data_IF_085045470508
#
_entry.id   IF_085045470508
#
_cell.length_a   1.000
_cell.length_b   1.000
_cell.length_c   1.000
_cell.angle_alpha   90.00
_cell.angle_beta   90.00
_cell.angle_gamma   90.00
#
_symmetry.space_group_name_H-M   'P 1'
#
loop_
_entity.id
_entity.type
_entity.pdbx_description
1 polymer ?
#
# COMPACT_ATOMS: atom_id res chain seq x y z
N UNK A 1 20.81 -10.90 -21.29
CA UNK A 1 21.18 -10.13 -20.23
C UNK A 1 20.45 -8.98 -19.99
N UNK A 2 19.48 -8.70 -19.97
CA UNK A 2 18.94 -6.89 -20.16
C UNK A 2 18.64 -6.58 -18.93
N UNK A 3 19.80 -5.19 -19.23
CA UNK A 3 20.04 -4.50 -18.30
C UNK A 3 18.65 -3.93 -17.07
N UNK A 4 18.21 -4.60 -16.27
CA UNK A 4 17.48 -4.11 -14.90
C UNK A 4 17.74 -2.59 -14.59
N UNK A 5 18.00 -1.55 -15.47
CA UNK A 5 18.59 -0.43 -15.24
C UNK A 5 16.75 0.83 -15.71
N UNK A 6 16.73 1.36 -14.97
CA UNK A 6 15.35 2.23 -14.69
C UNK A 6 16.04 3.16 -15.74
N UNK A 7 14.99 3.57 -17.21
CA UNK A 7 15.06 4.85 -17.68
C UNK A 7 15.37 5.75 -17.57
N UNK A 8 16.25 6.96 -17.64
CA UNK A 8 16.70 8.25 -17.36
C UNK A 8 15.45 9.16 -16.83
N UNK A 9 15.05 9.08 -17.80
CA UNK A 9 13.16 9.73 -18.12
C UNK A 9 12.26 9.29 -17.37
N UNK A 10 12.11 7.85 -16.72
CA UNK A 10 11.00 7.33 -16.49
C UNK A 10 10.77 8.07 -15.37
N UNK A 11 9.60 7.90 -14.81
CA UNK A 11 9.20 8.81 -13.58
C UNK A 11 9.67 10.17 -13.14
N UNK A 12 9.25 10.88 -14.63
CA UNK A 12 9.85 12.64 -14.26
C UNK A 12 9.27 13.06 -12.68
N UNK A 13 9.45 14.09 -11.87
CA UNK A 13 9.17 14.61 -10.54
C UNK A 13 7.80 15.08 -11.20
N UNK A 14 7.27 15.69 -12.22
CA UNK A 14 6.63 16.54 -12.30
C UNK A 14 5.18 15.14 -12.36
N UNK A 15 3.81 15.40 -11.99
CA UNK A 15 2.72 14.15 -11.80
C UNK A 15 2.11 14.69 -12.84
N UNK A 16 1.07 13.89 -13.36
CA UNK A 16 0.08 14.19 -13.92
C UNK A 16 -0.55 15.42 -13.81
N UNK A 17 -1.21 16.07 -14.24
CA UNK A 17 -1.74 17.32 -14.14
C UNK A 17 -3.11 17.40 -13.58
N UNK A 18 -3.81 16.44 -14.14
CA UNK A 18 -4.70 16.03 -13.16
C UNK A 18 -5.18 15.18 -11.60
N UNK A 19 -3.31 15.46 -11.49
CA UNK A 19 -3.42 13.95 -9.85
C UNK A 19 -3.99 15.35 -8.76
N UNK A 20 -4.87 14.35 -7.88
CA UNK A 20 -5.21 15.17 -6.48
C UNK A 20 -4.91 14.52 -5.35
N UNK A 21 -5.04 15.57 -4.06
CA UNK A 21 -5.02 14.69 -2.80
C UNK A 21 -5.43 15.15 -1.82
N UNK A 22 -6.47 13.85 -1.26
CA UNK A 22 -7.70 14.32 -0.53
C UNK A 22 -6.87 13.43 1.24
N UNK A 23 -7.63 14.01 2.15
CA UNK A 23 -7.59 13.26 3.27
C UNK A 23 -8.80 12.21 3.30
N UNK A 24 -8.41 11.33 3.92
CA UNK A 24 -9.95 10.51 4.40
C UNK A 24 -10.10 10.71 6.00
N UNK A 25 -10.91 11.53 5.57
CA UNK A 25 -11.74 12.26 6.94
C UNK A 25 -12.70 10.73 7.35
N UNK A 26 -12.24 10.30 8.97
CA UNK A 26 -12.83 9.13 9.40
C UNK A 26 -13.94 9.14 9.82
N UNK A 27 -14.32 10.39 10.19
CA UNK A 27 -15.88 10.68 10.79
C UNK A 27 -16.78 11.22 10.02
N UNK A 28 -15.87 11.48 8.63
CA UNK A 28 -16.95 12.38 7.12
C UNK A 28 -16.97 11.23 6.02
N UNK A 29 -16.66 9.59 6.66
CA UNK A 29 -16.73 8.61 5.48
C UNK A 29 -18.17 7.85 6.17
N UNK A 30 -18.81 7.20 4.71
CA UNK A 30 -19.82 6.50 5.12
C UNK A 30 -19.55 4.69 5.00
N UNK A 31 -19.43 4.22 5.86
CA UNK A 31 -19.60 4.13 7.18
C UNK A 31 -18.74 5.11 7.81
N UNK A 32 -18.88 6.29 8.99
CA UNK A 32 -17.71 6.88 9.92
C UNK A 32 -17.08 5.88 10.72
N UNK A 33 -16.01 5.88 11.04
CA UNK A 33 -15.71 5.28 12.12
C UNK A 33 -14.48 6.74 12.85
N UNK A 34 -15.30 7.05 13.70
CA UNK A 34 -15.08 8.19 15.26
C UNK A 34 -13.60 8.15 15.47
N UNK A 35 -13.56 6.78 15.91
CA UNK A 35 -12.60 6.28 16.88
C UNK A 35 -10.89 6.89 16.14
N UNK A 36 -10.84 7.09 15.02
CA UNK A 36 -9.98 7.45 14.22
C UNK A 36 -10.25 8.95 13.36
N UNK A 37 -10.43 10.03 14.29
CA UNK A 37 -10.67 11.18 13.65
C UNK A 37 -9.78 12.15 13.74
N UNK A 38 -8.98 11.55 14.50
CA UNK A 38 -7.35 12.02 14.93
C UNK A 38 -6.46 11.41 13.83
N UNK A 39 -7.08 10.08 12.93
CA UNK A 39 -5.87 9.44 12.45
C UNK A 39 -5.24 9.90 11.04
N UNK A 40 -4.46 10.03 10.81
CA UNK A 40 -3.87 10.36 9.30
C UNK A 40 -3.42 9.37 8.29
N UNK A 41 -4.52 9.17 7.12
CA UNK A 41 -4.97 8.78 6.04
C UNK A 41 -5.04 9.45 4.85
N UNK A 42 -4.50 9.30 3.96
CA UNK A 42 -4.17 10.27 2.51
C UNK A 42 -4.24 9.90 1.24
N UNK A 43 -5.03 9.91 0.55
CA UNK A 43 -5.23 9.43 -1.11
C UNK A 43 -4.86 10.39 -2.02
N UNK A 44 -3.91 9.92 -2.87
CA UNK A 44 -3.19 10.62 -4.08
C UNK A 44 -3.95 10.29 -5.57
N UNK A 45 -4.81 10.75 -5.99
CA UNK A 45 -5.21 10.11 -7.34
C UNK A 45 -4.77 10.37 -8.61
N UNK A 46 -4.75 9.90 -9.41
CA UNK A 46 -3.62 9.67 -10.64
C UNK A 46 -2.35 10.40 -10.86
N UNK A 47 -1.29 10.04 -9.68
CA UNK A 47 -0.28 10.45 -9.18
C UNK A 47 0.65 9.85 -10.25
N UNK A 48 0.75 8.32 -10.54
CA UNK A 48 0.86 7.42 -11.83
C UNK A 48 0.29 7.65 -13.20
N UNK A 49 0.75 7.70 -14.11
CA UNK A 49 -0.20 7.03 -15.63
C UNK A 49 -0.30 5.39 -15.26
N UNK A 50 -1.44 5.14 -16.17
CA UNK A 50 -1.38 3.64 -16.63
C UNK A 50 0.26 2.98 -17.24
N UNK A 51 0.36 3.49 -18.22
CA UNK A 51 1.95 3.05 -18.82
C UNK A 51 2.93 2.96 -17.89
N UNK A 52 3.15 3.96 -16.44
CA UNK A 52 3.97 4.19 -15.86
C UNK A 52 3.80 2.63 -14.83
N UNK A 53 2.37 2.40 -14.42
CA UNK A 53 2.26 1.13 -13.12
C UNK A 53 2.58 0.15 -14.25
N UNK A 54 2.32 -0.01 -15.23
CA UNK A 54 2.72 -1.12 -16.33
C UNK A 54 4.30 -1.43 -16.59
N UNK A 55 4.91 -0.26 -16.49
CA UNK A 55 6.41 0.11 -16.30
C UNK A 55 7.03 -0.50 -15.56
N UNK A 56 6.67 -0.15 -14.16
CA UNK A 56 6.97 -0.86 -13.03
C UNK A 56 6.16 -1.95 -12.57
N UNK A 57 5.69 -2.35 -12.97
CA UNK A 57 5.66 -3.56 -13.12
C UNK A 57 6.18 -4.44 -13.97
N UNK A 58 6.17 -4.39 -15.23
CA UNK A 58 7.48 -4.97 -15.89
C UNK A 58 9.39 -5.04 -15.32
N UNK A 59 9.39 -3.93 -14.52
CA UNK A 59 10.62 -3.87 -14.08
C UNK A 59 11.22 -4.98 -13.03
N UNK A 60 10.08 -4.72 -12.08
CA UNK A 60 9.54 -6.04 -10.66
C UNK A 60 9.65 -6.97 -11.23
N UNK A 61 8.89 -7.77 -12.36
CA UNK A 61 8.89 -9.26 -12.87
C UNK A 61 10.47 -9.58 -13.44
N UNK A 62 10.48 -8.59 -14.36
CA UNK A 62 12.28 -8.60 -15.01
C UNK A 62 13.44 -8.88 -13.95
N UNK A 63 13.06 -8.50 -12.71
CA UNK A 63 14.45 -8.80 -11.42
C UNK A 63 13.65 -10.07 -11.49
N UNK A 64 13.17 -10.67 -11.22
CA UNK A 64 12.79 -12.14 -10.83
C UNK A 64 13.19 -13.36 -11.92
N UNK A 65 13.28 -13.09 -12.96
CA UNK A 65 13.29 -13.90 -14.33
C UNK A 65 14.64 -14.69 -13.99
N UNK A 66 15.07 -15.65 -13.51
CA UNK A 66 16.23 -16.71 -13.16
C UNK A 66 16.86 -17.35 -14.49
N UNK A 67 15.54 -18.03 -15.25
CA UNK A 67 16.36 -18.99 -16.64
C UNK A 67 15.67 -19.04 -17.90
N UNK A 68 15.69 -19.51 -18.64
CA UNK A 68 15.47 -19.46 -19.76
C UNK A 68 14.18 -19.70 -20.30
N UNK A 69 13.25 -19.93 -18.96
CA UNK A 69 11.81 -20.08 -19.47
C UNK A 69 11.56 -18.46 -19.73
N UNK A 70 12.11 -17.52 -19.31
CA UNK A 70 11.30 -16.25 -19.83
C UNK A 70 10.70 -15.75 -18.19
N UNK A 71 9.90 -16.41 -17.64
CA UNK A 71 8.74 -16.07 -16.61
C UNK A 71 9.04 -15.54 -15.49
N UNK A 72 8.65 -14.79 -15.26
CA UNK A 72 8.72 -14.16 -13.94
C UNK A 72 8.30 -14.74 -12.61
N UNK A 73 8.54 -14.74 -11.41
CA UNK A 73 8.34 -15.68 -10.33
C UNK A 73 7.76 -14.86 -9.36
N UNK A 74 6.35 -14.73 -8.28
CA UNK A 74 5.47 -14.30 -7.46
C UNK A 74 5.68 -15.10 -6.29
N UNK A 75 6.95 -14.99 -5.51
CA UNK A 75 6.98 -15.56 -4.33
C UNK A 75 5.87 -15.55 -3.52
N UNK A 76 5.52 -16.14 -2.72
CA UNK A 76 4.34 -16.21 -1.40
C UNK A 76 4.79 -15.32 -0.38
N UNK A 77 3.70 -14.48 -0.25
CA UNK A 77 4.83 -13.09 1.25
C UNK A 77 4.65 -13.49 2.09
N UNK A 78 5.78 -13.59 2.77
CA UNK A 78 5.77 -14.07 4.58
C UNK A 78 5.19 -12.56 5.29
N UNK A 79 5.16 -13.34 6.59
CA UNK A 79 4.44 -12.25 7.58
C UNK A 79 6.14 -11.78 8.71
N UNK A 80 6.30 -11.11 8.91
CA UNK A 80 7.39 -10.32 9.79
C UNK A 80 6.95 -10.91 11.09
N UNK A 81 7.53 -11.52 12.30
CA UNK A 81 6.76 -11.87 13.53
C UNK A 81 7.85 -11.44 14.50
N UNK A 82 8.67 -10.32 14.26
CA UNK A 82 9.49 -9.37 15.00
C UNK A 82 11.01 -10.29 15.08
N UNK A 83 12.24 -9.66 15.40
CA UNK A 83 13.66 -10.25 15.84
C UNK A 83 14.08 -10.42 14.19
N UNK A 84 13.70 -10.27 13.11
CA UNK A 84 14.14 -10.99 12.26
C UNK A 84 13.61 -12.00 11.07
N UNK A 85 12.38 -12.38 12.40
CA UNK A 85 11.71 -13.53 12.05
C UNK A 85 10.66 -13.43 10.52
N UNK A 86 10.46 -14.32 9.93
CA UNK A 86 9.50 -14.49 8.90
C UNK A 86 9.18 -15.79 8.72
N UNK A 87 7.58 -15.67 8.87
CA UNK A 87 6.59 -17.16 8.70
C UNK A 87 5.64 -17.07 7.72
N UNK A 88 5.87 -18.03 6.75
CA UNK A 88 4.04 -18.29 5.80
C UNK A 88 3.37 -18.56 6.66
N UNK A 89 2.24 -17.68 6.67
CA UNK A 89 1.19 -17.83 7.29
C UNK A 89 -0.01 -17.37 6.33
N UNK A 90 0.00 -18.22 5.58
CA UNK A 90 -1.56 -18.25 4.34
C UNK A 90 -2.99 -17.49 5.13
N UNK A 91 -2.82 -18.12 6.15
CA UNK A 91 -4.20 -17.73 6.65
C UNK A 91 -4.42 -16.26 6.96
N UNK A 92 -3.31 -15.61 7.02
CA UNK A 92 -3.08 -14.43 7.73
C UNK A 92 -3.25 -13.53 6.51
N UNK A 93 -2.05 -13.59 5.75
CA UNK A 93 -1.74 -13.21 4.59
C UNK A 93 -1.52 -13.82 3.41
N UNK A 94 -2.62 -13.98 2.44
CA UNK A 94 -2.06 -14.95 1.18
C UNK A 94 -2.52 -13.54 -0.32
N UNK A 95 -1.09 -13.62 -0.48
CA UNK A 95 -0.85 -12.44 -1.67
C UNK A 95 0.80 -13.00 -2.66
N UNK A 96 0.83 -13.27 -3.68
CA UNK A 96 2.09 -12.97 -4.41
C UNK A 96 2.96 -11.52 -3.92
N UNK A 97 4.42 -12.09 -3.84
CA UNK A 97 5.37 -10.47 -3.96
C UNK A 97 6.54 -10.87 -4.92
N UNK A 98 6.97 -9.59 -4.90
CA UNK A 98 8.20 -9.65 -6.15
C UNK A 98 9.05 -8.23 -4.41
N UNK A 99 10.03 -8.41 -4.18
CA UNK A 99 11.08 -7.35 -3.54
C UNK A 99 11.72 -7.04 -4.72
N UNK A 100 11.55 -6.05 -4.66
CA UNK A 100 12.78 -4.69 -5.83
C UNK A 100 13.81 -3.82 -4.69
N UNK A 101 14.96 -3.97 -4.35
CA UNK A 101 15.33 -2.84 -3.91
C UNK A 101 15.77 -2.09 -4.68
N UNK A 102 15.22 -0.77 -4.49
CA UNK A 102 16.32 0.58 -5.95
C UNK A 102 15.94 2.11 -5.16
N UNK A 103 16.87 2.59 -4.77
CA UNK A 103 17.19 3.64 -4.25
C UNK A 103 16.55 4.94 -5.08
N UNK A 104 17.12 4.30 -6.34
CA UNK A 104 16.69 5.06 -7.71
C UNK A 104 14.81 5.54 -7.55
N UNK A 105 14.52 4.29 -7.79
CA UNK A 105 12.79 3.91 -8.15
C UNK A 105 12.53 5.26 -6.64
N UNK A 106 12.89 4.50 -5.70
CA UNK A 106 12.34 5.29 -4.48
C UNK A 106 12.26 6.54 -4.44
N UNK A 107 13.40 6.96 -5.05
CA UNK A 107 13.51 8.46 -4.82
C UNK A 107 12.82 9.43 -6.16
N UNK A 108 12.89 9.00 -7.02
CA UNK A 108 11.70 8.90 -8.26
C UNK A 108 10.09 9.28 -7.66
N UNK A 109 10.03 7.96 -7.38
CA UNK A 109 8.49 7.99 -6.23
C UNK A 109 8.68 9.28 -5.70
N UNK A 110 9.53 8.95 -4.93
CA UNK A 110 9.22 10.68 -3.88
C UNK A 110 9.27 12.17 -4.11
N UNK A 111 10.36 12.13 -5.25
CA UNK A 111 10.31 13.77 -5.84
C UNK A 111 8.89 13.75 -6.39
N UNK A 112 8.38 12.52 -7.19
CA UNK A 112 7.01 13.11 -7.79
C UNK A 112 6.09 13.44 -6.57
N UNK A 113 6.17 12.41 -5.29
CA UNK A 113 4.74 12.57 -4.33
C UNK A 113 4.64 13.94 -3.43
N UNK A 114 6.27 14.63 -3.37
CA UNK A 114 6.72 15.92 -2.33
C UNK A 114 5.73 16.74 -2.18
N UNK A 115 4.98 16.97 -3.45
CA UNK A 115 4.18 18.08 -3.66
C UNK A 115 2.90 17.79 -2.74
N UNK A 116 2.39 16.75 -3.13
CA UNK A 116 1.19 16.17 -2.49
C UNK A 116 1.45 15.71 -0.37
N UNK A 117 2.45 15.56 -0.20
CA UNK A 117 2.54 15.02 1.01
C UNK A 117 2.98 16.15 1.85
N UNK A 118 3.95 17.02 1.32
CA UNK A 118 3.67 18.41 2.16
C UNK A 118 2.41 19.17 1.76
N UNK A 119 1.42 19.13 0.96
CA UNK A 119 -0.33 19.60 1.26
C UNK A 119 -0.36 18.95 2.02
N UNK A 120 -0.97 17.67 2.26
CA UNK A 120 -1.18 17.07 2.89
C UNK A 120 -0.37 16.87 4.41
N UNK A 121 0.26 17.42 4.77
CA UNK A 121 1.08 17.69 6.17
C UNK A 121 1.55 16.42 6.69
N UNK A 122 2.18 15.40 5.60
CA UNK A 122 2.41 14.49 5.92
C UNK A 122 4.29 14.28 5.82
N UNK A 123 4.97 15.50 5.09
CA UNK A 123 6.21 15.56 5.14
C UNK A 123 7.15 15.63 6.68
N UNK A 124 6.48 16.20 7.98
CA UNK A 124 6.95 16.86 8.71
C UNK A 124 5.79 16.14 10.04
N UNK A 125 6.39 15.90 11.11
CA UNK A 125 5.59 15.05 12.54
C UNK A 125 6.41 16.32 13.41
N UNK A 126 4.86 16.75 13.89
CA UNK A 126 5.74 17.68 14.92
C UNK A 126 4.85 17.39 16.51
N UNK A 127 5.46 17.09 17.74
CA UNK A 127 4.61 16.43 18.74
C UNK A 127 3.38 15.68 18.04
N UNK A 128 3.07 14.99 17.51
CA UNK A 128 1.71 13.77 17.08
C UNK A 128 2.31 12.58 17.79
N UNK A 129 1.85 12.16 19.08
CA UNK A 129 2.12 10.98 20.04
C UNK A 129 0.88 9.68 19.01
N UNK A 130 0.07 9.80 18.19
CA UNK A 130 -1.06 9.37 17.51
C UNK A 130 0.03 8.96 16.76
N UNK A 131 1.47 9.09 15.73
CA UNK A 131 1.61 8.63 14.74
C UNK A 131 3.55 8.61 15.16
N UNK A 132 3.86 8.82 16.18
CA UNK A 132 4.92 8.48 16.45
C UNK A 132 5.12 7.41 17.70
N UNK A 133 3.94 7.13 18.61
CA UNK A 133 3.60 6.17 19.68
C UNK A 133 4.59 7.48 21.08
N UNK A 134 4.12 7.24 21.88
CA UNK A 134 4.38 8.04 23.31
C UNK A 134 5.77 8.33 23.29
N UNK A 135 7.13 7.40 22.33
CA UNK A 135 8.45 7.68 22.43
C UNK A 135 8.76 9.12 21.71
N UNK A 136 7.61 9.04 20.46
CA UNK A 136 7.52 10.68 20.16
C UNK A 136 7.11 11.75 20.30
N UNK A 137 6.72 11.44 22.04
CA UNK A 137 6.38 12.94 22.77
C UNK A 137 7.58 14.42 22.68
N UNK A 138 7.01 15.25 22.10
CA UNK A 138 7.72 16.43 22.14
C UNK A 138 8.89 16.35 21.12
N UNK A 139 9.07 15.33 20.20
CA UNK A 139 10.15 15.29 19.07
C UNK A 139 9.14 15.92 17.72
N UNK A 140 10.06 16.27 17.05
CA UNK A 140 9.84 16.67 15.59
C UNK A 140 10.63 15.46 14.54
N UNK A 141 9.72 15.50 13.42
CA UNK A 141 10.51 14.46 12.80
C UNK A 141 10.73 15.04 10.98
N UNK A 142 11.54 15.19 9.64
CA UNK A 142 10.92 15.02 8.67
C UNK A 142 11.44 13.97 8.18
N UNK A 143 10.44 13.56 6.69
CA UNK A 143 10.58 12.94 5.53
C UNK A 143 11.65 13.21 4.89
N UNK A 144 12.52 12.07 4.70
CA UNK A 144 14.09 11.70 4.34
C UNK A 144 14.26 10.73 3.14
N UNK A 145 13.54 10.09 3.10
CA UNK A 145 13.03 9.33 1.73
C UNK A 145 12.17 8.43 1.71
N UNK A 146 12.09 7.62 0.54
CA UNK A 146 10.96 6.63 0.99
C UNK A 146 12.37 5.18 0.84
N UNK A 147 11.67 4.04 1.97
CA UNK A 147 12.62 2.98 1.89
C UNK A 147 12.84 2.25 0.69
N UNK A 148 14.06 1.90 0.61
CA UNK A 148 14.33 1.15 -0.60
C UNK A 148 14.10 0.22 -0.94
N UNK A 149 13.69 -0.57 -0.16
CA UNK A 149 13.01 -1.88 -0.07
C UNK A 149 11.69 -2.03 -0.58
N UNK A 150 11.44 -1.69 -2.30
CA UNK A 150 9.66 -2.02 -2.75
C UNK A 150 9.42 -3.20 -2.69
N UNK A 151 8.12 -3.60 -2.53
CA UNK A 151 7.36 -4.35 -2.05
C UNK A 151 5.97 -4.46 -3.33
N UNK A 152 5.86 -5.16 -4.59
CA UNK A 152 5.19 -5.44 -5.49
C UNK A 152 4.45 -6.33 -5.18
N UNK A 153 3.12 -6.51 -4.75
CA UNK A 153 2.15 -7.52 -4.49
C UNK A 153 1.01 -7.77 -5.48
N UNK A 154 1.06 -9.19 -5.53
CA UNK A 154 0.15 -9.51 -6.60
C UNK A 154 -1.06 -10.06 -5.96
N UNK A 155 -2.46 -9.82 -6.35
CA UNK A 155 -3.89 -10.77 -5.49
C UNK A 155 -4.43 -11.30 -6.11
N UNK A 156 -4.81 -12.40 -6.14
CA UNK A 156 -5.57 -13.24 -7.62
C UNK A 156 -6.68 -14.60 -6.73
N UNK A 157 -7.59 -14.98 -7.21
CA UNK A 157 -7.90 -16.20 -6.56
C UNK A 157 -8.49 -16.17 -5.12
N UNK A 158 -9.05 -14.76 -5.04
CA UNK A 158 -10.15 -15.04 -3.50
C UNK A 158 -8.38 -14.15 -2.48
N UNK A 159 -7.12 -13.93 -2.99
CA UNK A 159 -6.43 -13.42 -1.92
C UNK A 159 -6.95 -11.88 -1.12
N UNK A 160 -5.83 -12.31 -0.01
CA UNK A 160 -6.68 -10.94 0.93
C UNK A 160 -5.39 -10.63 1.93
N UNK A 161 -5.23 -9.92 2.39
CA UNK A 161 -4.43 -9.47 3.64
C UNK A 161 -5.52 -9.45 5.20
N UNK A 162 -5.57 -10.19 6.19
CA UNK A 162 -6.14 -10.08 7.30
C UNK A 162 -6.01 -8.70 7.63
N UNK A 163 -7.03 -7.87 8.54
CA UNK A 163 -7.22 -6.90 9.44
C UNK A 163 -5.45 -7.30 10.02
N UNK A 164 -4.76 -6.21 10.57
CA UNK A 164 -3.40 -5.88 11.14
C UNK A 164 -3.20 -4.47 11.34
N UNK A 165 -1.89 -4.32 11.97
CA UNK A 165 -0.80 -2.63 12.11
C UNK A 165 -0.22 -3.06 11.30
N UNK A 166 0.48 -1.97 10.60
CA UNK A 166 2.03 -1.96 10.32
C UNK A 166 2.87 -1.68 11.30
N UNK A 167 3.81 -2.17 11.51
CA UNK A 167 5.15 -1.97 12.37
C UNK A 167 6.02 -1.16 11.85
N UNK A 168 6.63 -0.04 12.99
CA UNK A 168 7.27 1.05 12.29
C UNK A 168 8.74 0.09 11.75
N UNK A 169 9.10 0.84 11.37
CA UNK A 169 11.03 0.08 10.52
C UNK A 169 12.02 1.48 11.21
N UNK A 170 12.59 0.73 12.57
CA UNK A 170 13.64 1.57 12.42
C UNK A 170 15.15 0.82 11.77
N UNK A 171 15.98 2.47 11.13
CA UNK A 171 17.22 1.93 10.33
C UNK A 171 18.07 0.65 11.37
N UNK A 172 19.06 0.28 10.68
CA UNK A 172 20.24 -0.45 11.74
C UNK A 172 21.01 0.31 12.50
N UNK A 173 21.26 1.69 12.03
CA UNK A 173 22.05 2.98 12.70
C UNK A 173 20.89 3.42 13.57
N UNK A 174 19.92 3.87 13.80
CA UNK A 174 18.76 4.17 14.26
C UNK A 174 18.39 5.32 13.79
N UNK A 175 19.14 6.17 12.79
CA UNK A 175 18.59 7.31 12.02
C UNK A 175 18.08 8.18 11.78
N UNK A 176 16.64 6.98 11.25
CA UNK A 176 15.53 6.87 10.74
C UNK A 176 14.61 6.26 11.18
N UNK A 177 13.20 6.28 11.12
CA UNK A 177 12.37 5.55 11.28
C UNK A 177 10.92 5.86 11.11
N UNK A 178 9.99 4.95 9.88
CA UNK A 178 8.88 4.86 9.31
C UNK A 178 7.98 5.26 10.66
N UNK A 179 7.08 5.57 9.86
CA UNK A 179 5.80 6.44 10.55
C UNK A 179 4.59 6.37 9.57
N UNK A 180 4.46 6.31 8.09
CA UNK A 180 3.52 5.97 7.33
C UNK A 180 3.78 4.96 6.29
N UNK A 181 3.14 4.44 6.17
CA UNK A 181 3.38 3.23 4.69
C UNK A 181 2.57 3.99 3.01
N UNK A 182 2.94 4.10 2.21
CA UNK A 182 3.19 4.29 1.09
C UNK A 182 2.54 2.95 0.10
N UNK A 183 1.28 3.53 -0.15
CA UNK A 183 0.65 1.70 -0.89
C UNK A 183 0.06 2.47 -2.44
N UNK A 184 0.69 2.44 -3.45
CA UNK A 184 0.20 2.37 -4.60
C UNK A 184 -0.31 1.59 -5.50
N UNK A 185 -1.60 1.85 -5.70
CA UNK A 185 -2.05 1.02 -6.85
C UNK A 185 -2.14 0.95 -8.30
N UNK A 186 -1.54 -0.46 -8.80
CA UNK A 186 -0.85 -0.34 -9.88
C UNK A 186 -2.00 -1.09 -10.80
N UNK A 187 -3.03 -1.08 -10.83
CA UNK A 187 -4.03 -0.73 -11.45
C UNK A 187 -5.62 -1.32 -10.71
N UNK A 188 -6.79 -1.40 -11.49
CA UNK A 188 -8.10 -1.15 -10.62
C UNK A 188 -8.93 -0.16 -11.32
N UNK A 189 -10.06 0.50 -11.26
CA UNK A 189 -10.80 1.39 -11.53
C UNK A 189 -11.50 2.42 -10.53
N UNK A 190 -11.54 2.30 -9.46
CA UNK A 190 -11.75 2.93 -8.36
C UNK A 190 -12.34 2.53 -7.96
N UNK A 191 -13.74 2.90 -7.49
CA UNK A 191 -15.10 2.79 -6.84
C UNK A 191 -15.98 2.26 -7.84
N UNK A 192 -16.71 0.88 -6.77
CA UNK A 192 -16.96 -0.48 -7.43
C UNK A 192 -17.97 -0.50 -7.25
N UNK A 193 -19.16 -1.35 -7.81
CA UNK A 193 -20.55 -1.37 -7.32
C UNK A 193 -21.09 -2.72 -6.25
N UNK A 194 -21.42 -1.83 -4.76
CA UNK A 194 -21.75 -2.25 -3.80
C UNK A 194 -22.43 -3.34 -4.04
N UNK A 195 -23.77 -3.42 -4.27
CA UNK A 195 -24.39 -5.01 -4.63
C UNK A 195 -23.63 -5.96 -5.38
N UNK A 196 -22.96 -5.54 -6.45
CA UNK A 196 -22.47 -6.96 -7.08
C UNK A 196 -20.95 -7.57 -5.97
N UNK A 197 -20.67 -6.76 -5.33
CA UNK A 197 -19.77 -6.94 -4.49
C UNK A 197 -19.69 -7.64 -3.21
N UNK A 198 -21.29 -7.10 -2.79
CA UNK A 198 -22.02 -8.10 -1.76
C UNK A 198 -22.33 -9.29 -2.09
N UNK A 199 -23.03 -9.37 -3.61
CA UNK A 199 -23.64 -10.76 -3.99
C UNK A 199 -21.90 -11.65 -3.98
N UNK A 200 -21.07 -10.98 -4.87
CA UNK A 200 -19.45 -11.95 -4.91
C UNK A 200 -19.41 -12.63 -3.81
N UNK A 201 -19.26 -11.89 -2.53
CA UNK A 201 -18.82 -11.94 -0.92
C UNK A 201 -19.71 -13.10 -0.74
N UNK A 202 -20.91 -12.59 -0.63
CA UNK A 202 -21.66 -14.07 0.34
C UNK A 202 -21.70 -15.41 -0.84
N UNK A 203 -21.32 -15.35 -1.91
CA UNK A 203 -21.17 -16.43 -2.79
C UNK A 203 -19.55 -17.21 -2.46
N UNK A 204 -18.82 -15.77 -2.40
CA UNK A 204 -17.18 -16.43 -2.33
C UNK A 204 -17.37 -17.25 -0.44
N UNK A 205 -18.25 -17.03 0.47
CA UNK A 205 -18.19 -17.42 1.59
C UNK A 205 -18.61 -18.89 2.01
N UNK A 206 -19.99 -19.25 0.72
CA UNK A 206 -20.76 -20.17 0.99
C UNK A 206 -19.92 -21.63 -0.09
N UNK A 207 -18.62 -21.02 -1.02
CA UNK A 207 -18.08 -22.00 -1.94
C UNK A 207 -16.90 -22.53 -1.16
N UNK A 208 -17.56 -23.44 -0.35
CA UNK A 208 -16.80 -24.80 0.17
C UNK A 208 -15.73 -25.64 -0.68
N UNK A 209 -15.60 -25.56 -2.10
CA UNK A 209 -15.03 -26.23 -2.99
C UNK A 209 -13.89 -24.74 -3.23
N UNK A 210 -13.68 -23.78 -2.56
CA UNK A 210 -12.76 -22.54 -2.94
C UNK A 210 -12.61 -22.03 -4.21
N UNK A 211 -13.68 -21.66 -5.14
CA UNK A 211 -14.11 -21.57 -6.64
C UNK A 211 -13.70 -20.11 -6.38
N UNK A 212 -13.41 -19.17 -5.56
CA UNK A 212 -13.28 -18.18 -5.57
C UNK A 212 -12.63 -17.21 -6.69
N UNK A 213 -12.75 -16.04 -7.27
CA UNK A 213 -11.97 -15.69 -8.31
C UNK A 213 -11.64 -16.60 -9.27
N UNK A 214 -12.48 -16.99 -10.19
CA UNK A 214 -11.66 -18.21 -11.73
C UNK A 214 -12.00 -17.27 -12.49
N UNK A 215 -11.88 -15.92 -12.70
CA UNK A 215 -12.20 -15.23 -13.89
C UNK A 215 -11.37 -14.13 -13.41
N UNK A 216 -10.11 -14.53 -13.71
CA UNK A 216 -8.43 -13.87 -13.64
C UNK A 216 -8.22 -12.44 -14.99
N UNK A 217 -8.89 -13.01 -16.11
CA UNK A 217 -9.13 -11.80 -17.00
C UNK A 217 -10.05 -10.90 -16.80
N UNK A 218 -11.17 -10.88 -15.60
CA UNK A 218 -12.35 -10.19 -15.38
C UNK A 218 -11.45 -8.34 -15.00
N UNK A 219 -12.49 -7.21 -15.54
CA UNK A 219 -12.56 -6.26 -14.20
C UNK A 219 -12.66 -6.74 -12.80
N UNK A 220 -11.46 -6.13 -12.62
CA UNK A 220 -10.81 -6.23 -10.84
C UNK A 220 -12.42 -5.63 -9.88
N UNK A 221 -13.07 -6.81 -8.77
CA UNK A 221 -13.85 -6.99 -8.10
C UNK A 221 -13.27 -7.09 -6.90
N UNK A 222 -13.31 -6.53 -5.89
CA UNK A 222 -12.82 -6.78 -4.27
C UNK A 222 -11.89 -5.89 -4.34
N UNK A 223 -10.97 -6.33 -3.46
CA UNK A 223 -9.56 -5.94 -3.34
C UNK A 223 -9.11 -4.76 -2.55
N UNK A 224 -10.48 -4.23 -1.89
CA UNK A 224 -9.95 -2.35 -0.92
C UNK A 224 -8.91 -2.36 0.10
N UNK A 225 -8.15 -1.38 0.02
CA UNK A 225 -7.74 -1.24 1.70
C UNK A 225 -8.75 -0.51 2.18
N UNK A 226 -8.81 -1.55 3.41
CA UNK A 226 -10.05 -1.32 4.14
C UNK A 226 -10.06 -0.90 5.67
N UNK A 227 -10.45 -0.09 6.40
CA UNK A 227 -9.84 0.41 7.72
C UNK A 227 -11.11 0.33 8.73
N UNK A 228 -11.06 -0.27 9.96
CA UNK A 228 -12.01 -0.67 10.63
C UNK A 228 -11.50 -0.19 12.67
N UNK A 229 -12.65 0.15 13.20
CA UNK A 229 -12.28 0.32 14.47
C UNK A 229 -11.71 -0.80 15.63
N UNK A 230 -11.95 -2.19 15.15
CA UNK A 230 -12.00 -3.48 15.94
C UNK A 230 -11.77 -4.63 15.20
N UNK A 231 -11.27 -5.74 15.45
CA UNK A 231 -11.23 -6.87 14.64
C UNK A 231 -12.50 -7.30 14.74
N UNK A 232 -12.74 -7.95 13.47
CA UNK A 232 -14.23 -8.33 13.25
C UNK A 232 -15.15 -7.59 13.09
N UNK A 233 -14.73 -5.91 12.96
CA UNK A 233 -16.43 -5.12 12.85
C UNK A 233 -16.81 -5.20 11.48
N UNK A 234 -18.01 -5.57 11.17
CA UNK A 234 -18.25 -5.54 10.06
C UNK A 234 -19.28 -4.22 8.94
N UNK A 235 -20.19 -3.49 9.91
CA UNK A 235 -20.65 -2.61 9.73
C UNK A 235 -19.87 -0.70 9.60
N UNK A 236 -18.40 -0.98 10.60
CA UNK A 236 -17.98 0.36 10.52
C UNK A 236 -17.04 0.51 9.78
N UNK A 237 -16.46 -0.26 8.17
CA UNK A 237 -15.68 -0.37 7.40
C UNK A 237 -15.30 0.47 6.33
N UNK A 238 -14.40 1.78 6.16
CA UNK A 238 -14.17 2.48 5.33
C UNK A 238 -13.74 1.78 4.18
N UNK A 239 -13.66 2.14 3.07
CA UNK A 239 -12.59 1.23 1.77
C UNK A 239 -12.67 2.15 1.07
N UNK A 240 -11.42 1.99 0.61
CA UNK A 240 -10.14 2.92 -0.29
C UNK A 240 -9.99 1.78 -1.39
N UNK A 241 -10.85 1.68 -2.73
CA UNK A 241 -11.06 0.66 -3.45
C UNK A 241 -9.46 0.86 -5.02
N UNK A 242 -8.40 0.05 -5.32
CA UNK A 242 -8.18 0.38 -6.08
C UNK A 242 -8.30 1.13 -7.28
N UNK A 243 -7.24 2.35 -7.50
CA UNK A 243 -7.21 3.10 -8.55
C UNK A 243 -6.22 3.40 -9.08
N UNK A 244 -5.99 2.83 -10.81
CA UNK A 244 -4.73 2.44 -11.26
C UNK A 244 -3.85 4.36 -11.01
N UNK A 245 -2.59 4.35 -10.79
CA UNK A 245 -1.92 5.01 -10.68
C UNK A 245 -2.55 6.35 -9.37
N UNK A 246 -2.84 5.67 -7.98
CA UNK A 246 -3.39 6.09 -6.91
C UNK A 246 -2.44 6.09 -6.12
N UNK A 247 -2.06 6.52 -5.17
CA UNK A 247 -1.66 6.03 -4.01
C UNK A 247 -2.13 6.10 -2.62
N UNK A 248 -2.30 5.19 -1.72
CA UNK A 248 -2.64 5.67 -0.36
C UNK A 248 -1.75 5.69 0.53
N UNK A 249 -1.42 6.81 1.14
CA UNK A 249 -0.68 7.17 2.60
C UNK A 249 -1.70 7.40 3.66
N UNK A 250 -0.77 6.16 4.71
CA UNK A 250 -1.88 6.37 6.12
C UNK A 250 -0.96 5.63 7.44
N UNK A 251 -1.05 6.11 8.12
CA UNK A 251 -0.01 6.22 9.62
C UNK A 251 0.23 4.47 9.74
N UNK A 252 1.45 4.58 10.19
CA UNK A 252 1.42 3.01 10.51
C UNK A 252 0.71 2.41 12.18
N UNK A 253 1.22 3.58 13.18
CA UNK A 253 0.68 3.35 14.27
C UNK A 253 -0.78 3.38 14.94
N UNK A 254 -1.30 2.21 15.16
CA UNK A 254 -2.88 1.78 16.09
C UNK A 254 -3.99 1.95 14.70
N UNK A 255 -2.91 2.26 13.09
CA UNK A 255 -4.31 2.42 12.27
C UNK A 255 -4.76 0.56 11.71
N UNK A 256 -6.12 0.16 12.24
CA UNK A 256 -6.06 -1.35 12.02
C UNK A 256 -6.76 -1.15 10.23
N UNK A 257 -6.04 -2.12 9.44
CA UNK A 257 -6.17 -2.02 8.23
C UNK A 257 -6.13 -3.80 7.63
N UNK A 258 -7.07 -4.14 6.35
CA UNK A 258 -6.77 -4.85 5.88
C UNK A 258 -7.01 -4.89 4.14
N UNK A 259 -6.28 -5.62 3.55
CA UNK A 259 -6.70 -6.02 1.81
C UNK A 259 -8.09 -6.57 1.72
N UNK A 260 -8.99 -6.31 2.14
CA UNK A 260 -10.51 -7.29 1.39
C UNK A 260 -9.80 -8.00 0.52
N UNK A 261 -10.85 -9.33 -0.50
CA UNK A 261 -10.53 -10.16 -0.91
C UNK A 261 -10.50 -10.18 -2.13
N UNK A 262 -9.83 -10.24 -2.74
CA UNK A 262 -9.92 -10.48 -4.60
C UNK A 262 -11.05 -11.35 -5.55
N UNK A 263 -11.74 -10.39 -5.73
CA UNK A 263 -13.21 -11.95 -5.97
C UNK A 263 -13.54 -11.62 -7.72
N UNK A 264 -13.16 -10.99 -8.18
CA UNK A 264 -12.42 -10.87 -9.70
C UNK A 264 -11.26 -10.60 -10.11
N UNK A 265 -10.77 -10.81 -11.29
CA UNK A 265 -9.28 -10.85 -11.53
C UNK A 265 -8.10 -10.43 -10.92
N UNK A 266 -7.21 -9.73 -11.19
CA UNK A 266 -6.03 -9.46 -10.55
C UNK A 266 -5.79 -8.09 -9.92
N UNK A 267 -5.52 -7.67 -8.54
CA UNK A 267 -4.65 -6.82 -8.04
C UNK A 267 -3.42 -6.39 -8.31
N UNK A 268 -3.18 -5.45 -8.62
CA UNK A 268 -1.62 -5.16 -8.41
C UNK A 268 -1.09 -4.25 -7.41
N UNK A 269 0.00 -3.99 -6.50
CA UNK A 269 0.02 -3.18 -6.16
C UNK A 269 1.70 -3.28 -5.04
N UNK A 270 2.44 -1.77 -5.42
CA UNK A 270 3.13 -1.58 -4.64
C UNK A 270 3.51 -0.97 -3.33
N UNK A 271 3.84 -1.65 -2.60
CA UNK A 271 4.13 -0.74 -1.15
C UNK A 271 5.69 -0.61 -0.99
N UNK A 272 5.45 0.29 -0.21
CA UNK A 272 7.07 0.74 0.65
C UNK A 272 6.76 2.01 1.94
N UNK A 273 7.85 2.24 2.63
CA UNK A 273 7.64 3.00 4.39
C UNK A 273 7.94 4.18 3.70
N UNK A 274 7.60 5.17 4.36
CA UNK A 274 7.85 6.34 4.57
C UNK A 274 9.33 6.94 6.08
N UNK A 275 10.21 7.10 5.34
CA UNK A 275 11.31 7.08 6.49
C UNK A 275 11.42 8.65 7.01
N UNK A 276 11.61 8.99 8.00
CA UNK A 276 11.97 10.15 8.46
C UNK A 276 12.69 10.34 9.86
N UNK A 277 13.69 11.43 9.62
CA UNK A 277 15.12 11.88 10.55
C UNK A 277 14.13 12.53 11.92
N UNK A 278 14.64 12.43 13.16
CA UNK A 278 14.42 13.37 14.06
C UNK A 278 15.12 14.61 13.85
N UNK A 279 14.69 15.78 13.73
CA UNK A 279 15.01 17.22 13.66
C UNK A 279 14.63 18.13 14.70
N UNK A 280 15.71 19.03 15.23
CA UNK A 280 15.28 20.17 15.85
C UNK A 280 13.82 20.59 16.34
N UNK A 281 13.19 20.28 17.37
CA UNK A 281 11.90 21.47 17.22
C UNK A 281 12.19 22.92 17.65
N UNK A 282 12.08 23.61 16.01
CA UNK A 282 12.17 24.71 15.82
C UNK A 282 10.89 25.44 15.65
#
# INVERSE_FOLDING_TARGET
MGSSSVAEDFLPPQAPSNATVRRVSFLNTDPPIPQYKDYNAVVIDNVLTEEECKELLRIAEASTVKDTSGSPTWDRAMINTGGGGQILATVHRNCGRVIFDSSELADKLLARLMPFLKEAGVDHIRNQPLVTGLDGQGKAYRLSRLNEKLRFLKYEGGEYFRPHWDSNYLTPDEEEESFYTLHLYLNGDGEQNLEELLQASKKAETDHQGNVNMDLSGKLLGGATSFSASYGEEDGIVRVFPKTGSALVFQQYHLLHAGDPVLRGVKYTLRTDMMYREVAMI
#
